data_IF_245795493964
#
_entry.id   IF_245795493964
#
_cell.length_a   1.000
_cell.length_b   1.000
_cell.length_c   1.000
_cell.angle_alpha   90.00
_cell.angle_beta   90.00
_cell.angle_gamma   90.00
#
_symmetry.space_group_name_H-M   'P 1'
#
loop_
_entity.id
_entity.type
_entity.pdbx_description
1 polymer ?
#
# COMPACT_ATOMS: atom_id res chain seq x y z
N UNK A 1 18.35 9.20 -15.47
CA UNK A 1 16.77 8.93 -15.46
C UNK A 1 15.94 9.45 -14.71
N UNK A 2 14.55 9.42 -14.87
CA UNK A 2 13.48 10.46 -14.20
C UNK A 2 12.57 9.58 -13.78
N UNK A 3 12.46 9.18 -11.79
CA UNK A 3 11.56 8.18 -11.67
C UNK A 3 10.32 8.26 -12.19
N UNK A 4 9.74 9.65 -12.58
CA UNK A 4 8.68 9.64 -12.72
C UNK A 4 8.25 8.73 -14.50
N UNK A 5 8.99 9.42 -15.29
CA UNK A 5 9.41 8.42 -16.16
C UNK A 5 9.52 7.41 -16.32
N UNK A 6 10.65 6.44 -15.23
CA UNK A 6 10.27 5.45 -15.34
C UNK A 6 8.59 4.47 -14.82
N UNK A 7 8.53 5.16 -14.19
CA UNK A 7 7.20 4.33 -13.39
C UNK A 7 5.97 3.95 -14.70
N UNK A 8 6.10 5.71 -15.19
CA UNK A 8 5.03 5.81 -16.26
C UNK A 8 5.29 4.62 -17.20
N UNK A 9 6.48 4.74 -18.01
CA UNK A 9 6.60 3.76 -19.13
C UNK A 9 7.09 2.33 -18.37
N UNK A 10 7.42 2.22 -17.64
CA UNK A 10 7.70 0.36 -17.33
C UNK A 10 6.44 0.00 -15.95
N UNK A 11 5.47 0.49 -15.94
CA UNK A 11 4.23 0.43 -14.94
C UNK A 11 2.99 0.96 -15.19
N UNK A 12 3.01 2.01 -14.96
CA UNK A 12 1.58 2.98 -15.41
C UNK A 12 0.78 2.45 -16.52
N UNK A 13 1.51 2.81 -17.96
CA UNK A 13 1.30 2.54 -18.63
C UNK A 13 0.52 1.25 -19.56
N UNK A 14 1.89 0.65 -19.35
CA UNK A 14 1.17 -0.99 -19.49
C UNK A 14 0.45 -1.47 -18.56
N UNK A 15 -0.01 -1.29 -17.10
CA UNK A 15 -1.10 -1.62 -16.83
C UNK A 15 -2.82 -0.44 -16.76
N UNK A 16 -2.19 0.39 -17.67
CA UNK A 16 -3.35 1.44 -17.59
C UNK A 16 -3.49 2.49 -16.71
N UNK A 17 -2.88 2.34 -15.50
CA UNK A 17 -3.04 3.50 -14.14
C UNK A 17 -2.67 4.55 -14.83
N UNK A 18 -4.01 5.16 -15.14
CA UNK A 18 -4.00 6.97 -16.26
C UNK A 18 -4.34 7.82 -14.89
N UNK A 19 -4.22 7.56 -13.75
CA UNK A 19 -5.04 8.30 -12.47
C UNK A 19 -3.43 8.18 -11.29
N UNK A 20 -2.89 7.50 -12.11
CA UNK A 20 -1.29 7.14 -10.86
C UNK A 20 0.04 8.20 -11.18
N UNK A 21 -0.27 9.31 -10.36
CA UNK A 21 1.32 9.93 -10.40
C UNK A 21 1.48 10.71 -9.21
N UNK A 22 2.95 11.82 -9.55
CA UNK A 22 3.25 12.36 -8.41
C UNK A 22 2.40 13.30 -8.03
N UNK A 23 2.18 13.82 -9.24
CA UNK A 23 0.69 15.44 -8.54
C UNK A 23 -0.18 15.13 -9.41
N UNK A 24 -1.32 15.76 -9.50
CA UNK A 24 -2.75 15.86 -9.22
C UNK A 24 -3.27 17.05 -11.15
N UNK A 25 -3.62 16.58 -12.11
CA UNK A 25 -3.51 17.75 -13.12
C UNK A 25 -4.93 18.22 -12.56
N UNK A 26 -4.89 19.96 -12.22
CA UNK A 26 -6.02 20.80 -12.16
C UNK A 26 -7.66 20.34 -12.24
N UNK A 27 -8.03 19.81 -13.77
CA UNK A 27 -8.89 18.98 -13.91
C UNK A 27 -9.51 18.11 -13.19
N UNK A 28 -8.50 17.64 -12.71
CA UNK A 28 -9.13 16.30 -11.96
C UNK A 28 -9.00 15.99 -10.44
N UNK A 29 -8.54 17.54 -9.80
CA UNK A 29 -8.29 17.53 -8.35
C UNK A 29 -9.73 17.54 -7.89
N UNK A 30 -10.61 17.80 -8.30
CA UNK A 30 -12.16 17.50 -7.67
C UNK A 30 -12.57 15.92 -7.80
N UNK A 31 -11.62 15.12 -8.01
CA UNK A 31 -11.62 13.73 -7.26
C UNK A 31 -11.16 13.45 -6.11
N UNK A 32 -10.03 14.40 -5.60
CA UNK A 32 -9.03 14.31 -4.09
C UNK A 32 -10.06 14.41 -3.13
N UNK A 33 -10.03 12.77 -2.48
CA UNK A 33 -10.35 12.82 -0.99
C UNK A 33 -9.87 13.68 -0.04
N UNK A 34 -10.44 13.95 1.04
CA UNK A 34 -10.13 15.23 2.13
C UNK A 34 -9.33 14.13 3.30
N UNK A 35 -8.04 14.86 3.26
CA UNK A 35 -6.93 14.04 4.50
C UNK A 35 -8.04 14.53 5.60
N UNK A 36 -8.03 13.26 6.82
CA UNK A 36 -8.43 14.01 8.29
C UNK A 36 -7.44 13.10 8.68
N UNK A 37 -7.38 13.44 10.49
CA UNK A 37 -6.89 12.54 11.18
C UNK A 37 -6.14 13.37 12.31
N UNK A 38 -5.63 13.50 13.35
CA UNK A 38 -5.16 14.11 14.85
C UNK A 38 -4.39 14.59 14.80
N UNK A 39 -3.76 15.62 15.48
CA UNK A 39 -2.16 16.27 16.10
C UNK A 39 -1.53 17.40 14.72
N UNK A 40 -0.37 17.51 14.92
CA UNK A 40 0.81 18.11 14.05
C UNK A 40 1.47 17.17 13.35
N UNK A 41 1.83 16.87 12.39
CA UNK A 41 2.64 15.80 11.66
C UNK A 41 4.03 16.70 11.89
N UNK A 42 4.24 17.91 11.89
CA UNK A 42 5.26 18.52 11.64
C UNK A 42 6.26 18.70 13.64
N UNK A 43 5.55 18.54 14.55
CA UNK A 43 5.70 18.14 15.87
C UNK A 43 6.64 16.93 16.31
N UNK A 44 6.56 16.84 17.24
CA UNK A 44 7.38 15.65 17.76
C UNK A 44 6.17 14.25 17.91
N UNK A 45 7.35 13.08 17.65
CA UNK A 45 5.97 12.12 17.50
C UNK A 45 5.33 11.55 18.94
N UNK A 46 3.84 11.44 19.02
CA UNK A 46 3.19 11.68 20.31
C UNK A 46 4.21 10.43 21.14
N UNK A 47 3.32 10.28 22.23
CA UNK A 47 4.13 9.42 23.00
C UNK A 47 2.62 8.30 23.40
N UNK A 48 1.46 8.76 23.15
CA UNK A 48 0.39 8.20 23.21
C UNK A 48 -0.46 7.95 22.34
N UNK A 49 -1.46 7.06 22.28
CA UNK A 49 -2.55 7.49 20.70
C UNK A 49 -3.18 8.06 21.07
N UNK A 50 -3.28 8.63 19.77
CA UNK A 50 -4.36 9.94 19.61
C UNK A 50 -6.00 10.11 19.54
N UNK A 51 -6.21 10.69 19.60
CA UNK A 51 -7.82 10.44 19.49
C UNK A 51 -8.41 10.67 18.10
N UNK A 52 -9.18 9.55 17.94
CA UNK A 52 -9.74 8.98 16.13
C UNK A 52 -10.50 10.31 15.79
N UNK A 53 -10.58 11.44 15.75
CA UNK A 53 -11.58 12.39 15.46
C UNK A 53 -11.36 13.03 13.93
N UNK A 54 -12.71 12.69 13.34
CA UNK A 54 -12.44 13.24 11.72
C UNK A 54 -11.98 14.75 11.66
N UNK A 55 -10.60 15.33 12.11
CA UNK A 55 -11.00 16.45 11.67
C UNK A 55 -10.13 16.91 10.32
N UNK A 56 -10.64 17.79 9.38
CA UNK A 56 -9.59 18.00 8.25
C UNK A 56 -8.22 18.46 8.02
N UNK A 57 -7.49 18.02 7.10
CA UNK A 57 -6.13 18.17 7.64
C UNK A 57 -5.78 19.05 6.20
N UNK A 58 -4.92 19.70 6.30
CA UNK A 58 -4.02 20.67 5.19
C UNK A 58 -2.37 19.90 5.09
N UNK A 59 -2.37 19.05 3.78
CA UNK A 59 -0.90 18.25 3.97
C UNK A 59 -0.16 18.84 2.77
N UNK A 60 -0.94 19.29 1.97
CA UNK A 60 0.04 20.61 0.91
C UNK A 60 1.34 20.79 0.89
N UNK A 61 1.75 21.27 2.03
CA UNK A 61 3.28 21.40 1.91
C UNK A 61 4.15 20.18 2.28
N UNK A 62 3.56 18.66 2.67
CA UNK A 62 4.10 17.93 2.83
C UNK A 62 4.44 16.59 1.76
N UNK A 63 3.06 16.79 0.83
CA UNK A 63 2.43 16.18 -0.55
C UNK A 63 1.68 17.19 -0.96
N UNK A 64 2.62 17.65 -1.93
CA UNK A 64 2.33 19.05 -2.83
C UNK A 64 1.31 18.09 -3.88
N UNK A 65 -0.29 19.13 -4.33
CA UNK A 65 -0.62 18.37 -5.32
C UNK A 65 -0.79 18.84 -6.81
N UNK A 66 0.72 19.93 -6.84
CA UNK A 66 0.48 20.40 -8.11
C UNK A 66 2.31 21.17 -8.59
N UNK A 67 2.97 20.06 -7.68
CA UNK A 67 4.03 20.04 -7.82
C UNK A 67 4.87 18.88 -8.34
N UNK A 68 5.08 18.72 -10.05
CA UNK A 68 5.20 17.73 -10.90
C UNK A 68 6.92 17.22 -10.65
N UNK A 69 7.74 17.79 -9.95
CA UNK A 69 9.27 17.47 -9.48
C UNK A 69 9.16 16.99 -8.12
N UNK A 70 7.70 16.89 -7.25
CA UNK A 70 8.16 16.14 -5.70
C UNK A 70 8.24 15.09 -6.25
N UNK A 71 8.77 13.79 -6.31
CA UNK A 71 8.83 12.41 -6.84
C UNK A 71 10.04 11.94 -5.62
N UNK A 72 9.24 10.73 -5.56
CA UNK A 72 9.84 9.92 -4.22
C UNK A 72 9.32 8.64 -4.31
N UNK A 73 10.48 7.97 -3.57
CA UNK A 73 10.16 6.19 -3.44
C UNK A 73 9.26 5.25 -2.93
N UNK A 74 9.27 6.46 -1.58
CA UNK A 74 8.32 5.90 0.12
C UNK A 74 6.80 6.56 0.02
N UNK A 75 6.68 7.46 -0.62
CA UNK A 75 5.70 8.50 -0.82
C UNK A 75 5.32 9.17 -2.20
N UNK A 76 3.97 9.79 -2.16
CA UNK A 76 4.27 10.82 -2.86
C UNK A 76 3.53 10.71 -4.35
N UNK A 77 2.67 9.17 -4.23
CA UNK A 77 1.53 8.94 -5.21
C UNK A 77 0.52 8.98 -5.29
N UNK A 78 0.22 10.13 -6.06
CA UNK A 78 -1.71 9.53 -6.14
C UNK A 78 -2.07 8.65 -6.78
N UNK A 79 -2.87 7.97 -6.67
CA UNK A 79 -3.65 6.59 -7.06
C UNK A 79 -5.00 6.85 -6.80
N UNK A 80 -6.01 6.15 -8.13
CA UNK A 80 -7.20 5.65 -7.84
C UNK A 80 -7.32 4.14 -7.23
N UNK A 81 -8.82 3.94 -6.86
CA UNK A 81 -8.80 2.32 -6.39
C UNK A 81 -8.59 1.37 -7.48
N UNK A 82 -9.32 1.92 -8.98
CA UNK A 82 -8.85 1.19 -10.10
C UNK A 82 -7.48 0.85 -10.28
N UNK A 83 -6.84 1.59 -10.31
CA UNK A 83 -5.78 1.89 -10.56
C UNK A 83 -4.87 1.34 -9.64
N UNK A 84 -5.08 1.14 -8.70
CA UNK A 84 -3.93 0.45 -7.29
C UNK A 84 -4.51 -1.05 -7.78
N UNK A 85 -5.77 -1.15 -8.40
CA UNK A 85 -6.09 -2.95 -8.12
C UNK A 85 -5.43 -3.82 -9.57
N UNK A 86 -4.85 -2.59 -10.50
CA UNK A 86 -4.81 -2.96 -11.99
C UNK A 86 -3.42 -3.72 -11.42
N UNK A 87 -2.43 -2.74 -10.64
CA UNK A 87 -1.21 -3.36 -10.08
C UNK A 87 -0.89 -4.14 -8.69
N UNK A 88 -2.18 -4.07 -8.05
CA UNK A 88 -2.43 -5.49 -7.03
C UNK A 88 -2.38 -6.79 -7.79
N UNK A 89 -3.17 -7.03 -9.00
CA UNK A 89 -3.67 -7.93 -10.12
C UNK A 89 -2.12 -8.22 -10.94
N UNK A 90 -1.70 -7.23 -10.96
CA UNK A 90 -0.21 -7.54 -11.78
C UNK A 90 1.07 -8.30 -10.85
N UNK A 91 0.83 -7.77 -9.56
CA UNK A 91 1.62 -8.77 -8.40
C UNK A 91 1.03 -10.16 -8.14
N UNK A 92 -0.07 -10.25 -8.21
CA UNK A 92 -1.00 -11.48 -8.52
C UNK A 92 0.18 -12.76 -9.59
N UNK A 93 0.51 -12.17 -10.88
CA UNK A 93 0.63 -12.91 -11.94
C UNK A 93 2.00 -12.71 -12.45
N UNK A 94 2.45 -11.98 -12.09
CA UNK A 94 3.83 -10.73 -12.77
C UNK A 94 3.38 -10.25 -14.20
N UNK A 95 2.03 -10.09 -14.75
CA UNK A 95 1.59 -9.85 -16.20
C UNK A 95 0.80 -8.69 -15.79
N UNK A 96 0.06 -8.08 -17.25
CA UNK A 96 -1.03 -7.26 -17.69
C UNK A 96 -2.13 -8.00 -17.77
N UNK A 97 -3.15 -7.46 -16.94
CA UNK A 97 -4.40 -8.05 -17.32
C UNK A 97 -4.63 -8.60 -19.48
N UNK A 98 -4.07 -7.97 -20.43
CA UNK A 98 -3.79 -8.35 -21.43
C UNK A 98 -3.15 -9.68 -21.60
N UNK A 99 -1.72 -9.90 -20.72
CA UNK A 99 -0.90 -11.59 -20.34
C UNK A 99 0.72 -10.99 -21.00
N UNK A 100 0.96 -9.35 -21.10
CA UNK A 100 2.09 -9.30 -21.17
C UNK A 100 2.91 -9.30 -20.00
N UNK A 101 3.98 -9.51 -19.95
CA UNK A 101 4.88 -9.40 -18.94
C UNK A 101 5.67 -8.16 -18.41
N UNK A 102 4.99 -7.99 -17.39
CA UNK A 102 5.44 -6.84 -16.77
C UNK A 102 7.05 -7.31 -15.49
N UNK A 103 6.94 -8.21 -15.02
CA UNK A 103 7.82 -9.10 -13.85
C UNK A 103 8.05 -10.09 -14.45
N UNK A 104 9.05 -10.92 -14.60
CA UNK A 104 9.32 -12.29 -15.23
C UNK A 104 9.19 -13.33 -14.17
N UNK A 105 8.66 -14.20 -14.47
CA UNK A 105 8.44 -15.25 -13.82
C UNK A 105 9.16 -15.82 -12.45
N UNK A 106 10.66 -15.47 -12.94
CA UNK A 106 11.98 -15.74 -11.97
C UNK A 106 11.71 -14.56 -10.93
N UNK A 107 11.70 -13.35 -11.31
CA UNK A 107 12.10 -12.08 -10.73
C UNK A 107 10.50 -12.58 -9.50
N UNK A 108 9.26 -12.37 -9.80
CA UNK A 108 7.94 -12.70 -9.73
C UNK A 108 7.96 -13.61 -7.89
N UNK A 109 8.74 -15.11 -8.35
CA UNK A 109 8.64 -16.37 -7.39
C UNK A 109 10.02 -15.19 -6.40
N UNK A 110 10.69 -14.14 -6.88
CA UNK A 110 11.41 -13.78 -5.82
C UNK A 110 11.06 -12.88 -4.80
N UNK A 111 9.97 -12.05 -5.18
CA UNK A 111 9.33 -11.00 -5.08
C UNK A 111 8.63 -10.89 -3.91
N UNK A 112 7.79 -12.56 -3.80
CA UNK A 112 7.36 -13.26 -2.75
C UNK A 112 8.03 -13.65 -1.40
N UNK A 113 9.31 -14.04 -1.50
CA UNK A 113 9.89 -14.52 -0.88
C UNK A 113 10.30 -13.51 0.98
N UNK A 114 10.22 -14.00 1.74
CA UNK A 114 10.92 -13.79 2.90
C UNK A 114 12.36 -13.76 2.80
N UNK A 115 12.77 -12.03 2.70
CA UNK A 115 14.32 -11.96 2.50
C UNK A 115 14.74 -11.45 4.16
N UNK A 116 14.14 -11.63 5.21
CA UNK A 116 14.98 -11.23 6.62
C UNK A 116 14.69 -12.63 7.23
N UNK A 117 16.31 -12.87 8.17
CA UNK A 117 16.48 -13.54 8.99
C UNK A 117 15.88 -13.51 10.18
N UNK A 118 15.65 -15.03 10.54
CA UNK A 118 15.20 -15.15 11.62
C UNK A 118 15.31 -13.98 13.51
N UNK A 119 16.53 -13.52 13.03
CA UNK A 119 17.07 -13.04 14.11
C UNK A 119 16.46 -10.88 14.01
N UNK A 120 15.95 -10.73 13.01
CA UNK A 120 15.06 -9.41 12.52
C UNK A 120 13.74 -9.52 12.54
N UNK A 121 13.26 -11.10 13.21
CA UNK A 121 12.22 -11.13 13.74
C UNK A 121 11.88 -11.34 15.23
N UNK A 122 10.56 -10.67 15.41
CA UNK A 122 9.18 -10.25 15.42
C UNK A 122 9.38 -8.56 13.94
N UNK A 123 8.63 -8.83 13.42
CA UNK A 123 8.82 -7.85 12.83
C UNK A 123 7.77 -6.57 12.97
N UNK A 124 8.46 -5.32 13.24
CA UNK A 124 7.62 -4.01 13.71
C UNK A 124 7.33 -3.06 12.90
N UNK A 125 6.95 -1.87 13.49
CA UNK A 125 6.97 -1.06 12.73
C UNK A 125 6.94 -0.06 13.91
N UNK A 126 7.77 0.70 14.55
CA UNK A 126 8.14 1.48 15.93
C UNK A 126 7.56 0.67 16.88
N UNK A 127 6.27 0.47 17.31
CA UNK A 127 5.69 0.32 18.82
C UNK A 127 4.84 -0.92 18.16
N UNK A 128 4.40 -1.06 16.89
CA UNK A 128 3.71 -1.77 16.30
C UNK A 128 3.78 -3.23 15.14
N UNK A 129 3.55 -4.68 16.47
CA UNK A 129 3.66 -5.43 15.47
C UNK A 129 3.30 -5.94 14.03
N UNK A 130 4.09 -6.53 13.16
CA UNK A 130 3.08 -7.01 12.34
C UNK A 130 3.64 -8.76 12.68
N UNK A 131 2.33 -9.25 13.24
CA UNK A 131 2.76 -10.26 13.76
C UNK A 131 2.27 -11.42 12.77
N UNK A 132 3.40 -12.70 12.66
CA UNK A 132 3.12 -13.86 11.31
C UNK A 132 4.02 -13.24 10.49
N UNK A 133 4.50 -11.78 10.15
CA UNK A 133 5.07 -11.33 9.00
C UNK A 133 6.65 -11.20 8.82
N UNK A 134 7.33 -11.70 7.65
CA UNK A 134 8.62 -11.27 7.45
C UNK A 134 8.42 -10.27 6.17
N UNK A 135 9.55 -10.43 5.72
CA UNK A 135 9.66 -8.91 4.99
C UNK A 135 10.50 -9.65 3.33
N UNK A 136 9.61 -9.19 2.17
CA UNK A 136 10.35 -9.03 0.90
C UNK A 136 10.47 -8.04 0.21
N UNK A 137 10.53 -7.78 -1.20
CA UNK A 137 11.00 -6.66 -1.84
C UNK A 137 9.87 -6.33 -2.40
N UNK A 138 8.39 -6.67 -1.98
CA UNK A 138 7.44 -5.49 -2.10
C UNK A 138 6.75 -5.16 -0.94
N UNK A 139 7.35 -5.80 0.39
CA UNK A 139 6.73 -5.48 1.56
C UNK A 139 6.29 -6.61 2.42
N UNK A 140 5.33 -6.42 3.41
CA UNK A 140 5.28 -7.89 4.51
C UNK A 140 4.94 -8.98 3.42
N UNK A 141 5.00 -10.07 3.59
CA UNK A 141 4.98 -11.55 3.43
C UNK A 141 4.51 -12.30 4.78
N UNK A 142 3.04 -12.77 4.80
CA UNK A 142 3.11 -13.73 5.52
C UNK A 142 4.12 -15.11 5.72
N UNK A 143 4.28 -15.48 6.65
CA UNK A 143 5.07 -16.78 6.87
C UNK A 143 4.64 -17.46 7.81
N UNK A 144 4.14 -17.14 9.10
CA UNK A 144 3.17 -18.45 10.27
C UNK A 144 1.77 -17.32 10.21
N UNK A 145 0.56 -17.82 9.43
CA UNK A 145 -0.60 -17.66 9.69
C UNK A 145 -1.32 -18.31 11.23
N UNK A 146 -0.10 -18.87 11.69
CA UNK A 146 -0.82 -19.31 13.22
C UNK A 146 -0.56 -18.11 13.99
N UNK A 147 0.24 -17.08 13.69
CA UNK A 147 0.72 -16.03 14.92
C UNK A 147 -0.51 -14.83 14.11
N UNK A 148 -0.96 -14.85 12.89
CA UNK A 148 -1.60 -13.47 12.39
C UNK A 148 -3.09 -13.20 13.30
N UNK A 149 -2.90 -11.84 12.82
CA UNK A 149 -4.37 -11.04 14.15
C UNK A 149 -5.56 -11.02 12.82
N UNK A 150 -5.18 -11.35 11.53
CA UNK A 150 -6.58 -11.58 10.81
C UNK A 150 -6.56 -12.81 9.88
N UNK A 151 -7.66 -13.06 9.45
CA UNK A 151 -7.28 -14.64 8.66
C UNK A 151 -6.59 -13.70 7.09
N UNK A 152 -6.08 -15.09 6.81
CA UNK A 152 -4.64 -15.03 5.82
C UNK A 152 -4.25 -16.55 5.24
N UNK A 153 -3.31 -16.49 4.25
CA UNK A 153 -2.97 -17.41 3.55
C UNK A 153 -1.25 -17.39 4.16
N UNK A 154 -0.75 -18.40 4.33
CA UNK A 154 0.83 -18.65 3.71
C UNK A 154 1.07 -18.05 2.63
N UNK A 155 1.97 -17.14 2.64
CA UNK A 155 2.70 -15.92 1.17
C UNK A 155 2.18 -14.66 0.99
N UNK A 156 0.35 -14.84 1.46
CA UNK A 156 0.39 -13.15 1.28
C UNK A 156 0.91 -12.44 1.29
N UNK A 157 0.78 -11.20 0.95
CA UNK A 157 1.66 -10.17 0.63
C UNK A 157 0.79 -8.67 0.35
N UNK A 158 1.72 -7.61 0.69
CA UNK A 158 1.10 -6.19 0.41
C UNK A 158 1.59 -5.20 1.43
N UNK A 159 1.42 -4.45 1.06
CA UNK A 159 1.61 -3.05 2.28
C UNK A 159 0.63 -2.20 2.44
N UNK A 160 1.08 -1.08 3.16
CA UNK A 160 0.18 -0.18 3.68
C UNK A 160 0.96 1.39 3.57
N UNK A 161 0.07 2.43 3.82
CA UNK A 161 0.30 3.68 3.64
C UNK A 161 -0.57 4.43 5.02
N UNK A 162 0.66 5.20 5.74
CA UNK A 162 -0.21 6.02 6.10
C UNK A 162 -1.31 6.96 6.66
N UNK A 163 -1.82 7.04 5.69
CA UNK A 163 -3.22 7.24 5.00
C UNK A 163 -4.80 5.95 5.55
N UNK A 164 -4.00 5.14 6.24
CA UNK A 164 -5.10 3.90 6.06
C UNK A 164 -5.09 3.71 4.89
N UNK A 165 -5.00 3.60 3.75
CA UNK A 165 -4.58 2.80 2.71
C UNK A 165 -4.00 1.27 2.87
N UNK A 166 -4.70 0.06 2.21
CA UNK A 166 -4.30 -1.09 2.58
C UNK A 166 -4.25 -1.88 1.26
N UNK A 167 -3.08 -2.78 0.95
CA UNK A 167 -3.69 -3.54 0.07
C UNK A 167 -2.99 -5.06 0.66
N UNK A 168 -3.80 -5.99 -0.32
CA UNK A 168 -2.96 -7.62 -0.32
C UNK A 168 -3.00 -8.59 -1.27
N UNK A 169 -2.52 -9.08 -1.31
CA UNK A 169 -2.16 -10.00 -2.50
C UNK A 169 -1.88 -11.60 -2.07
N UNK A 170 -2.95 -12.47 -2.36
CA UNK A 170 -2.75 -13.69 -1.84
C UNK A 170 -3.08 -14.70 -3.24
N UNK A 171 -1.86 -15.03 -3.63
CA UNK A 171 -1.57 -16.51 -4.70
C UNK A 171 -2.73 -17.41 -4.28
N UNK A 172 -2.76 -18.37 -2.71
CA UNK A 172 -3.25 -19.22 -3.07
C UNK A 172 -4.58 -18.99 -2.97
N UNK A 173 -5.34 -17.86 -2.91
CA UNK A 173 -6.90 -17.68 -3.34
C UNK A 173 -7.31 -16.97 -4.70
N UNK A 174 -5.84 -16.72 -5.57
CA UNK A 174 -6.07 -15.95 -6.40
C UNK A 174 -7.05 -14.45 -5.99
N UNK A 175 -6.15 -14.16 -5.25
CA UNK A 175 -7.36 -13.33 -4.41
C UNK A 175 -6.20 -11.56 -4.63
N UNK A 176 -6.68 -10.35 -4.99
CA UNK A 176 -6.37 -9.54 -4.73
C UNK A 176 -7.56 -8.38 -3.56
N UNK A 177 -6.93 -7.75 -2.52
CA UNK A 177 -7.57 -7.01 -1.86
C UNK A 177 -6.84 -5.49 -1.74
N UNK A 178 -7.91 -4.16 -2.17
CA UNK A 178 -7.48 -2.73 -1.45
C UNK A 178 -8.36 -2.16 -1.38
N UNK A 179 -7.96 -1.45 -0.35
CA UNK A 179 -8.52 -0.22 1.13
C UNK A 179 -8.18 0.83 0.21
N UNK A 180 -9.07 1.84 -0.01
CA UNK A 180 -8.60 3.20 0.16
C UNK A 180 -9.72 4.53 0.45
N UNK A 181 -8.65 4.27 1.61
CA UNK A 181 -9.56 6.08 2.66
C UNK A 181 -8.26 6.99 2.78
N UNK A 182 -8.86 7.54 3.83
CA UNK A 182 -7.59 9.23 4.20
C UNK A 182 -7.53 9.32 5.69
N UNK A 183 -7.14 8.83 6.13
CA UNK A 183 -7.16 8.66 7.88
C UNK A 183 -5.53 9.16 8.29
N UNK A 184 -5.01 9.51 8.54
CA UNK A 184 -3.57 9.73 9.27
C UNK A 184 -3.36 9.41 10.81
N UNK A 185 -2.94 8.34 11.27
CA UNK A 185 -2.46 8.25 12.31
C UNK A 185 -3.97 7.07 13.08
N UNK A 186 -4.10 6.12 12.01
CA UNK A 186 -5.45 5.39 12.34
C UNK A 186 -5.05 4.92 13.81
N UNK A 187 -6.08 4.48 14.45
CA UNK A 187 -6.31 3.83 16.14
C UNK A 187 -7.25 2.43 15.41
N UNK A 188 -8.01 2.46 14.59
CA UNK A 188 -8.97 1.37 14.28
C UNK A 188 -7.92 0.58 13.03
N UNK A 189 -8.65 -0.95 13.77
CA UNK A 189 -7.87 -2.16 12.70
C UNK A 189 -8.75 -2.49 11.35
N UNK A 190 -8.96 -1.17 10.37
CA UNK A 190 -9.51 -0.76 9.08
C UNK A 190 -9.23 -2.20 8.05
N UNK A 191 -7.88 -1.83 8.23
CA UNK A 191 -7.00 -3.30 7.46
C UNK A 191 -7.87 -4.69 7.96
N UNK A 192 -7.43 -4.86 8.77
CA UNK A 192 -7.62 -6.13 9.24
C UNK A 192 -9.31 -6.46 9.01
N UNK A 193 -9.80 -5.77 9.76
CA UNK A 193 -11.28 -5.72 9.69
C UNK A 193 -12.06 -6.32 7.99
N UNK A 194 -11.12 -5.07 7.22
CA UNK A 194 -11.92 -5.26 5.89
C UNK A 194 -11.29 -7.27 5.50
N UNK A 195 -10.03 -6.97 5.62
CA UNK A 195 -9.51 -8.61 5.31
C UNK A 195 -10.11 -9.82 5.71
N UNK A 196 -10.85 -9.88 7.09
CA UNK A 196 -11.44 -10.83 8.06
C UNK A 196 -12.83 -10.53 6.97
N UNK A 197 -13.86 -9.80 6.78
CA UNK A 197 -14.55 -9.69 5.74
C UNK A 197 -14.36 -10.29 4.65
N UNK A 198 -13.81 -9.62 3.99
CA UNK A 198 -12.93 -11.03 2.28
C UNK A 198 -12.79 -11.85 2.68
N UNK A 199 -11.69 -12.46 3.47
CA UNK A 199 -11.71 -14.07 3.61
C UNK A 199 -12.78 -14.60 3.88
N UNK A 200 -13.59 -14.27 5.08
CA UNK A 200 -15.23 -14.71 5.52
C UNK A 200 -15.95 -14.90 4.04
N UNK A 201 -16.04 -14.62 3.28
CA UNK A 201 -16.96 -14.30 2.00
C UNK A 201 -16.42 -15.84 0.84
N UNK A 202 -15.15 -15.87 0.89
CA UNK A 202 -14.11 -17.27 0.44
C UNK A 202 -15.31 -18.62 0.04
#
# INVERSE_FOLDING_TARGET
CDLGAVLQAEIFDPLGMKDTGFFVPDADRHRLMAMYGPGDLTGLPPVTAMPHDLVRRDISQMYPVDKPDFRRGGLGLYASLNDYMCFARMLLTGRTARGEVVVSNKMHQILQQNRITAHQLPLSIGAVPLCGYGWGLTGRVMIDPGAATAPTSDGEFGWAGAADTYFWVDPREDMVGVLMTQFLGGAVPLAEDMRTAAYQSL
#
